data_IF_615021512631
#
_entry.id   IF_615021512631
#
_cell.length_a   1.000
_cell.length_b   1.000
_cell.length_c   1.000
_cell.angle_alpha   90.00
_cell.angle_beta   90.00
_cell.angle_gamma   90.00
#
_symmetry.space_group_name_H-M   'P 1'
#
loop_
_entity.id
_entity.type
_entity.pdbx_description
1 polymer ?
#
# COMPACT_ATOMS: atom_id res chain seq x y z
N UNK A 1 -9.52 18.15 -8.42
CA UNK A 1 -9.39 17.46 -9.03
C UNK A 1 -9.79 15.90 -9.01
N UNK A 2 -11.42 15.63 -9.89
CA UNK A 2 -11.85 14.28 -9.98
C UNK A 2 -10.97 12.85 -9.64
N UNK A 3 -9.88 13.36 -9.67
CA UNK A 3 -9.00 11.96 -9.67
C UNK A 3 -8.32 12.01 -8.24
N UNK A 4 -7.81 12.62 -7.91
CA UNK A 4 -7.77 13.15 -6.30
C UNK A 4 -8.69 12.75 -5.75
N UNK A 5 -9.42 13.13 -5.77
CA UNK A 5 -11.38 12.40 -4.81
C UNK A 5 -11.19 11.71 -5.23
N UNK A 6 -11.63 10.60 -6.35
CA UNK A 6 -11.84 9.39 -6.24
C UNK A 6 -10.70 8.73 -5.39
N UNK A 7 -9.23 8.84 -5.24
CA UNK A 7 -8.67 8.00 -4.77
C UNK A 7 -8.41 7.93 -3.32
N UNK A 8 -9.04 9.76 -2.83
CA UNK A 8 -8.50 9.62 -1.48
C UNK A 8 -9.87 9.35 -0.61
N UNK A 9 -11.02 9.71 -1.58
CA UNK A 9 -12.47 8.48 -0.77
C UNK A 9 -12.13 7.35 -0.74
N UNK A 10 -11.58 6.36 -1.89
CA UNK A 10 -11.13 5.00 -1.93
C UNK A 10 -10.01 4.50 -0.86
N UNK A 11 -9.48 5.45 -0.84
CA UNK A 11 -7.99 5.70 0.74
C UNK A 11 -8.96 5.66 1.62
N UNK A 12 -10.27 6.26 2.05
CA UNK A 12 -10.63 6.48 3.48
C UNK A 12 -11.51 5.03 3.58
N UNK A 13 -11.95 4.53 2.64
CA UNK A 13 -13.03 3.44 2.54
C UNK A 13 -12.17 2.35 3.11
N UNK A 14 -10.90 2.19 2.36
CA UNK A 14 -9.74 0.99 2.12
C UNK A 14 -9.52 1.10 4.15
N UNK A 15 -9.22 2.18 4.38
CA UNK A 15 -9.48 2.67 6.01
C UNK A 15 -10.15 2.35 6.92
N UNK A 16 -11.55 2.23 6.81
CA UNK A 16 -12.68 2.64 7.54
C UNK A 16 -13.59 1.16 7.46
N UNK A 17 -13.55 0.66 6.37
CA UNK A 17 -14.78 0.29 5.64
C UNK A 17 -14.57 -1.19 4.83
N UNK A 18 -12.96 -1.61 4.88
CA UNK A 18 -12.22 -2.75 3.89
C UNK A 18 -13.40 -3.47 3.45
N UNK A 19 -13.58 -4.19 2.30
CA UNK A 19 -14.47 -5.22 1.32
C UNK A 19 -13.32 -6.22 0.71
N UNK A 20 -14.01 -7.16 0.00
CA UNK A 20 -12.98 -8.22 -1.20
C UNK A 20 -12.35 -7.10 -2.35
N UNK A 21 -12.86 -6.14 -2.33
CA UNK A 21 -12.63 -5.15 -3.62
C UNK A 21 -12.42 -4.11 -3.48
N UNK A 22 -11.79 -2.94 -2.17
CA UNK A 22 -11.48 -2.26 -1.41
C UNK A 22 -10.00 -1.67 -1.84
N UNK A 23 -9.37 -2.96 -2.16
CA UNK A 23 -7.93 -3.00 -2.52
C UNK A 23 -7.71 -2.52 -3.56
N UNK A 24 -8.54 -3.27 -4.34
CA UNK A 24 -8.02 -3.48 -6.21
C UNK A 24 -8.68 -2.08 -6.48
N UNK A 25 -9.78 -1.53 -6.22
CA UNK A 25 -10.63 -0.29 -6.49
C UNK A 25 -9.80 0.57 -6.24
N UNK A 26 -9.16 0.78 -4.94
CA UNK A 26 -8.00 1.52 -4.41
C UNK A 26 -6.62 1.74 -5.54
N UNK A 27 -5.94 0.91 -5.83
CA UNK A 27 -4.96 0.55 -6.63
C UNK A 27 -4.91 0.94 -8.25
N UNK A 28 -6.53 0.88 -8.82
CA UNK A 28 -6.99 0.69 -9.90
C UNK A 28 -6.88 2.35 -9.58
N UNK A 29 -7.13 3.05 -8.78
CA UNK A 29 -7.78 4.60 -9.03
C UNK A 29 -6.48 5.36 -8.34
N UNK A 30 -5.71 5.12 -7.53
CA UNK A 30 -3.78 5.23 -7.67
C UNK A 30 -3.38 4.86 -9.36
N UNK A 31 -2.91 3.97 -9.54
CA UNK A 31 -2.79 4.46 -11.15
C UNK A 31 -3.20 5.13 -12.16
N UNK A 32 -4.75 5.34 -12.46
CA UNK A 32 -5.39 5.81 -13.13
C UNK A 32 -5.44 7.88 -12.48
N UNK A 33 -5.24 7.84 -11.52
CA UNK A 33 -4.43 9.35 -11.03
C UNK A 33 -3.13 9.23 -11.63
N UNK A 34 -1.89 8.75 -11.26
CA UNK A 34 -0.80 8.69 -11.94
C UNK A 34 -0.56 8.96 -13.12
N UNK A 35 -1.58 8.42 -14.32
CA UNK A 35 -1.62 8.32 -16.13
C UNK A 35 -2.31 10.08 -15.54
N UNK A 36 -3.27 10.66 -15.28
CA UNK A 36 -3.74 11.83 -15.30
C UNK A 36 -2.49 13.21 -14.69
N UNK A 37 -1.91 12.93 -13.44
CA UNK A 37 -0.82 13.65 -13.06
C UNK A 37 -0.11 14.01 -14.01
N UNK A 38 0.91 12.78 -14.28
CA UNK A 38 1.70 12.55 -15.52
C UNK A 38 1.05 13.52 -17.14
N UNK A 39 -0.06 13.07 -17.28
CA UNK A 39 -0.63 14.17 -18.82
C UNK A 39 -1.17 15.61 -18.23
N UNK A 40 -1.74 15.77 -17.25
CA UNK A 40 -1.90 17.48 -17.05
C UNK A 40 -1.35 18.50 -16.32
N UNK A 41 -0.05 17.15 -15.23
CA UNK A 41 0.61 17.95 -14.70
C UNK A 41 1.89 18.11 -14.51
N UNK A 42 2.88 17.39 -15.87
CA UNK A 42 3.95 16.73 -15.89
C UNK A 42 4.35 16.04 -14.57
N UNK A 43 4.17 15.44 -13.76
CA UNK A 43 4.36 14.65 -12.67
C UNK A 43 4.53 13.07 -12.54
N UNK A 44 5.38 12.49 -12.33
CA UNK A 44 6.16 11.59 -12.44
C UNK A 44 5.78 10.66 -11.28
N UNK A 45 4.67 9.74 -11.15
CA UNK A 45 4.33 9.00 -9.99
C UNK A 45 5.59 7.73 -9.85
N UNK A 46 6.00 7.09 -10.89
CA UNK A 46 7.46 6.68 -11.25
C UNK A 46 8.51 6.89 -10.31
N UNK A 47 8.88 8.30 -10.11
CA UNK A 47 9.90 8.72 -8.62
C UNK A 47 9.69 8.18 -7.54
N UNK A 48 8.27 7.69 -6.88
CA UNK A 48 8.18 7.24 -5.65
C UNK A 48 7.87 5.46 -5.90
N UNK A 49 9.18 4.78 -5.04
CA UNK A 49 9.19 3.45 -4.88
C UNK A 49 7.70 2.63 -4.28
N UNK A 50 7.51 3.48 -3.61
CA UNK A 50 5.83 3.08 -3.20
C UNK A 50 4.61 3.38 -4.23
N UNK A 51 4.85 3.83 -5.14
CA UNK A 51 3.70 3.73 -6.17
C UNK A 51 4.17 2.60 -7.39
N UNK A 52 5.72 2.97 -8.16
CA UNK A 52 6.49 1.66 -8.32
C UNK A 52 5.75 -0.11 -7.97
N UNK A 53 6.09 -0.15 -6.68
CA UNK A 53 5.89 -1.16 -5.75
C UNK A 53 4.11 -1.78 -6.33
N UNK A 54 3.58 -0.64 -5.43
CA UNK A 54 2.22 -1.03 -5.52
C UNK A 54 0.94 -0.73 -7.06
N UNK A 55 1.79 -0.44 -8.14
CA UNK A 55 1.59 -0.57 -9.66
C UNK A 55 2.08 -2.09 -10.34
N UNK A 56 3.57 -2.54 -9.90
CA UNK A 56 3.67 -4.04 -10.21
C UNK A 56 2.77 -4.75 -9.35
N UNK A 57 2.43 -4.63 -8.26
CA UNK A 57 1.65 -5.73 -7.66
C UNK A 57 0.12 -5.20 -8.36
N UNK A 58 -0.60 -4.23 -8.56
CA UNK A 58 -1.51 -4.00 -9.43
C UNK A 58 -2.02 -4.90 -10.50
N UNK A 59 -0.50 -4.79 -11.19
CA UNK A 59 -0.35 -5.36 -12.81
C UNK A 59 -0.88 -6.89 -12.62
N UNK A 60 0.02 -7.53 -11.79
CA UNK A 60 -0.23 -9.20 -11.66
C UNK A 60 -1.57 -9.29 -11.28
N UNK A 61 -2.00 -8.60 -10.38
CA UNK A 61 -3.72 -8.70 -10.04
C UNK A 61 -4.44 -8.77 -11.08
N UNK A 62 -4.42 -7.63 -11.65
CA UNK A 62 -5.25 -7.19 -13.05
C UNK A 62 -5.10 -8.76 -13.83
N UNK A 63 -4.19 -9.34 -13.90
CA UNK A 63 -4.25 -10.44 -14.88
C UNK A 63 -4.82 -11.78 -14.46
N UNK A 64 -4.60 -11.92 -13.13
CA UNK A 64 -5.38 -12.83 -11.71
C UNK A 64 -6.56 -12.59 -11.81
N UNK A 65 -7.50 -13.61 -12.41
CA UNK A 65 -8.85 -13.50 -12.57
C UNK A 65 -10.03 -13.85 -10.80
N UNK A 66 -8.92 -13.89 -10.08
CA UNK A 66 -9.15 -14.22 -8.81
C UNK A 66 -8.40 -13.49 -7.61
N UNK A 67 -8.76 -12.09 -7.64
CA UNK A 67 -8.05 -11.28 -6.73
C UNK A 67 -8.82 -11.31 -5.31
N UNK A 68 -10.30 -12.10 -5.66
CA UNK A 68 -10.59 -12.11 -3.95
C UNK A 68 -10.28 -13.07 -3.19
N UNK A 69 -9.51 -13.93 -3.54
CA UNK A 69 -8.51 -14.71 -2.53
C UNK A 69 -6.98 -14.49 -2.20
N UNK A 70 -6.86 -13.22 -2.53
CA UNK A 70 -5.16 -13.02 -2.82
C UNK A 70 -4.64 -12.49 -1.80
N UNK A 71 -5.54 -11.73 -0.53
CA UNK A 71 -5.28 -10.70 0.13
C UNK A 71 -5.80 -11.17 1.48
N UNK A 72 -5.53 -10.60 2.48
CA UNK A 72 -6.01 -10.61 3.62
C UNK A 72 -5.93 -9.49 4.49
N UNK A 73 -6.73 -8.29 4.41
CA UNK A 73 -6.82 -6.81 5.03
C UNK A 73 -7.24 -7.08 6.61
N UNK A 74 -6.23 -7.32 7.65
CA UNK A 74 -6.77 -7.61 9.19
C UNK A 74 -6.70 -7.22 10.22
N UNK A 75 -7.60 -6.03 10.74
CA UNK A 75 -6.98 -5.07 12.00
C UNK A 75 -6.09 -6.07 12.74
N UNK A 76 -4.66 -5.66 13.32
CA UNK A 76 -3.60 -5.76 13.72
C UNK A 76 -4.05 -6.08 15.80
N UNK A 77 -4.85 -6.08 15.95
CA UNK A 77 -5.71 -6.27 17.22
C UNK A 77 -5.88 -7.54 17.35
N UNK A 78 -6.56 -8.12 16.06
CA UNK A 78 -7.17 -9.78 15.59
C UNK A 78 -5.75 -10.85 15.71
N UNK A 79 -4.78 -10.34 15.43
CA UNK A 79 -3.34 -11.29 15.52
C UNK A 79 -2.44 -11.06 16.64
N UNK A 80 -2.69 -12.13 17.67
CA UNK A 80 -2.01 -12.28 18.25
C UNK A 80 -0.40 -12.62 18.42
N UNK A 81 0.31 -12.02 19.22
CA UNK A 81 1.72 -12.50 19.51
C UNK A 81 2.67 -11.43 18.23
N UNK A 82 2.17 -10.31 17.88
CA UNK A 82 3.04 -9.47 17.40
C UNK A 82 2.90 -8.30 17.58
N UNK A 83 3.62 -7.53 17.27
CA UNK A 83 3.71 -5.20 17.25
C UNK A 83 3.88 -5.02 16.38
N UNK A 84 3.22 -3.98 15.75
CA UNK A 84 4.13 -3.08 14.35
C UNK A 84 2.86 -1.46 14.80
N UNK A 85 3.44 -0.46 14.31
CA UNK A 85 2.73 1.12 14.11
C UNK A 85 1.59 0.80 13.14
N UNK A 86 1.47 -0.33 12.76
CA UNK A 86 -0.11 0.15 11.80
C UNK A 86 -1.45 -0.45 12.58
N UNK A 87 -3.12 -0.11 12.32
CA UNK A 87 -3.86 -0.32 12.50
C UNK A 87 -4.44 -1.39 11.62
N UNK A 88 -3.96 -1.56 10.93
CA UNK A 88 -4.13 -2.73 9.85
C UNK A 88 -3.60 -3.17 8.84
N UNK A 89 -3.15 -4.91 8.68
CA UNK A 89 -2.05 -5.29 7.92
C UNK A 89 -2.69 -5.28 6.38
N UNK A 90 -2.12 -5.38 5.71
CA UNK A 90 -2.42 -6.08 4.41
C UNK A 90 -1.26 -7.13 3.88
N UNK A 91 -1.85 -8.78 3.40
CA UNK A 91 -0.89 -9.31 3.58
C UNK A 91 -1.00 -9.73 2.29
N UNK A 92 0.60 -10.39 1.72
CA UNK A 92 0.59 -11.33 0.65
C UNK A 92 1.41 -12.26 0.31
N UNK A 93 0.92 -13.34 -0.28
CA UNK A 93 2.38 -14.39 -0.52
C UNK A 93 3.62 -13.67 -1.19
N UNK A 94 4.40 -14.29 -0.74
CA UNK A 94 5.78 -13.67 -1.07
C UNK A 94 5.71 -14.47 -2.82
N UNK A 95 5.30 -15.27 -2.94
CA UNK A 95 5.20 -16.05 -4.44
C UNK A 95 4.46 -15.42 -5.71
N UNK A 96 3.57 -14.32 -4.92
CA UNK A 96 2.58 -13.42 -5.57
C UNK A 96 3.71 -12.49 -6.04
N UNK A 97 4.37 -11.69 -5.29
CA UNK A 97 5.37 -10.41 -5.51
C UNK A 97 6.32 -10.91 -6.73
N UNK A 98 6.66 -12.23 -5.64
CA UNK A 98 8.09 -12.80 -7.30
C UNK A 98 7.35 -12.74 -8.62
N UNK A 99 6.02 -13.12 -8.67
CA UNK A 99 5.35 -13.55 -9.86
C UNK A 99 4.83 -12.37 -10.44
N UNK A 100 4.48 -11.06 -9.82
CA UNK A 100 4.35 -9.53 -10.37
C UNK A 100 5.57 -8.95 -10.55
N UNK A 101 7.23 -9.38 -9.91
CA UNK A 101 8.13 -8.97 -11.01
C UNK A 101 8.56 -9.77 -12.12
N UNK A 102 8.20 -11.00 -12.52
CA UNK A 102 8.88 -11.91 -13.38
C UNK A 102 7.75 -11.18 -14.46
N UNK A 103 6.17 -11.07 -14.31
CA UNK A 103 5.27 -10.05 -15.30
C UNK A 103 6.08 -8.56 -16.08
N UNK A 104 7.28 -8.21 -15.49
CA UNK A 104 7.64 -6.72 -15.59
C UNK A 104 8.45 -7.26 -16.85
N UNK A 105 8.57 -6.21 -17.72
CA UNK A 105 9.38 -6.53 -18.82
C UNK A 105 11.11 -6.63 -18.65
N UNK A 106 11.71 -7.29 -19.21
CA UNK A 106 13.21 -7.69 -19.18
C UNK A 106 13.99 -6.43 -18.91
N UNK A 107 13.70 -5.19 -19.77
CA UNK A 107 14.64 -3.87 -19.50
C UNK A 107 14.54 -3.63 -18.41
N UNK A 108 13.63 -3.54 -17.38
CA UNK A 108 13.18 -2.71 -16.05
C UNK A 108 12.65 -4.20 -14.74
N UNK A 109 12.92 -5.37 -15.27
CA UNK A 109 12.81 -5.81 -13.50
C UNK A 109 13.56 -5.66 -12.58
N UNK A 110 15.11 -5.75 -13.33
CA UNK A 110 16.28 -5.93 -12.12
C UNK A 110 16.08 -4.65 -11.19
N UNK A 111 15.54 -3.55 -11.64
CA UNK A 111 15.56 -2.21 -11.17
C UNK A 111 14.11 -2.04 -10.28
N UNK A 112 12.81 -2.73 -10.93
CA UNK A 112 11.95 -3.15 -10.30
C UNK A 112 12.30 -3.86 -8.78
N UNK A 113 12.33 -5.15 -9.30
CA UNK A 113 12.76 -5.94 -8.22
C UNK A 113 13.61 -5.61 -6.99
N UNK A 114 15.03 -4.58 -7.18
CA UNK A 114 15.09 -4.08 -6.21
C UNK A 114 14.65 -3.22 -5.50
N UNK A 115 13.66 -1.89 -5.97
CA UNK A 115 12.45 -0.95 -5.58
C UNK A 115 11.82 -2.09 -5.14
N UNK A 116 11.44 -3.19 -5.18
CA UNK A 116 10.44 -4.23 -4.33
C UNK A 116 10.74 -4.56 -2.73
N UNK A 117 12.08 -5.02 -3.12
CA UNK A 117 12.89 -5.42 -2.05
C UNK A 117 13.14 -4.14 -1.18
N UNK A 118 13.20 -3.53 -1.68
CA UNK A 118 13.70 -1.97 -0.34
C UNK A 118 12.16 -1.42 0.21
N UNK A 119 11.05 -1.49 -0.02
CA UNK A 119 9.89 -0.96 0.27
C UNK A 119 9.18 -2.10 0.73
N UNK A 120 9.02 -3.28 0.47
CA UNK A 120 7.97 -4.10 1.00
C UNK A 120 9.48 -5.06 2.38
N UNK A 121 8.17 -5.62 3.16
CA UNK A 121 9.11 -6.58 4.11
C UNK A 121 8.63 -7.94 4.16
N UNK A 122 9.50 -8.78 4.21
CA UNK A 122 9.59 -10.27 3.82
C UNK A 122 9.21 -10.66 4.81
N UNK A 123 8.22 -11.72 5.40
CA UNK A 123 8.25 -12.65 6.43
C UNK A 123 8.26 -13.77 6.31
N UNK A 124 8.75 -14.71 5.33
CA UNK A 124 9.10 -16.06 4.86
C UNK A 124 8.10 -16.08 3.27
N UNK A 125 6.92 -16.63 3.79
CA UNK A 125 5.83 -16.90 2.55
C UNK A 125 5.26 -15.71 2.68
N UNK A 126 5.14 -14.69 3.55
CA UNK A 126 4.11 -13.50 3.96
C UNK A 126 4.82 -11.86 3.45
N UNK A 127 4.65 -11.16 2.98
CA UNK A 127 4.46 -10.23 2.77
C UNK A 127 3.50 -9.09 3.08
N UNK A 128 3.65 -8.08 3.93
CA UNK A 128 3.12 -6.68 4.58
C UNK A 128 2.88 -5.43 3.51
N UNK A 129 2.46 -5.17 2.88
CA UNK A 129 2.20 -3.93 2.02
C UNK A 129 1.41 -2.97 2.58
N UNK A 130 0.87 -3.04 4.20
CA UNK A 130 -0.16 -2.10 4.34
C UNK A 130 0.92 -0.62 4.55
N UNK A 131 1.88 -0.50 4.59
CA UNK A 131 2.86 0.58 5.17
C UNK A 131 3.19 1.39 3.58
N UNK A 132 3.09 0.62 2.70
CA UNK A 132 3.54 0.79 1.31
C UNK A 132 2.36 1.66 0.79
N UNK A 133 1.01 1.32 1.14
CA UNK A 133 0.02 2.08 0.87
C UNK A 133 -0.07 3.26 1.48
N UNK A 134 -0.01 3.31 2.92
CA UNK A 134 -0.31 4.38 3.87
C UNK A 134 0.60 5.52 3.31
N UNK A 135 2.29 4.98 3.26
CA UNK A 135 3.55 5.81 2.66
C UNK A 135 3.34 6.55 1.58
N UNK A 136 2.73 6.10 0.41
CA UNK A 136 2.57 6.28 -0.72
C UNK A 136 0.91 7.10 -0.87
N UNK A 137 0.09 7.07 0.16
CA UNK A 137 -1.10 8.51 -0.32
C UNK A 137 -0.49 9.73 1.34
N UNK A 138 0.45 8.83 1.94
CA UNK A 138 1.15 10.38 2.51
C UNK A 138 1.84 11.39 1.29
N UNK A 139 3.11 10.68 0.89
CA UNK A 139 3.79 11.02 -0.19
C UNK A 139 3.04 11.16 -1.05
N UNK A 140 1.67 11.01 -1.65
CA UNK A 140 1.25 11.44 -2.96
C UNK A 140 0.76 13.17 -2.12
N UNK A 141 0.22 12.95 -1.04
CA UNK A 141 -0.65 14.33 -0.58
C UNK A 141 0.58 15.55 -0.82
N UNK A 142 1.36 15.35 0.03
CA UNK A 142 2.58 16.35 -0.21
C UNK A 142 3.11 16.91 -1.55
N UNK A 143 2.73 15.62 -2.53
CA UNK A 143 3.44 15.73 -3.71
C UNK A 143 2.27 16.89 -4.87
N UNK A 144 0.86 16.34 -4.24
CA UNK A 144 -0.09 17.34 -4.74
C UNK A 144 -0.30 19.11 -4.09
N UNK A 145 -0.05 18.84 -2.81
CA UNK A 145 0.07 19.73 -2.05
C UNK A 145 1.41 21.11 -2.40
N UNK A 146 2.69 20.54 -2.91
CA UNK A 146 3.93 21.30 -3.38
C UNK A 146 3.35 21.94 -4.71
N UNK A 147 2.78 21.00 -5.55
CA UNK A 147 2.12 21.42 -6.77
C UNK A 147 0.65 22.42 -6.73
N UNK A 148 0.25 22.71 -6.23
CA UNK A 148 -1.10 23.08 -5.47
C UNK A 148 -1.92 22.69 -6.52
N UNK A 149 -1.91 21.21 -6.81
CA UNK A 149 -3.29 20.58 -6.51
C UNK A 149 -4.01 19.75 -5.92
N UNK A 150 -5.32 20.49 -5.70
CA UNK A 150 -6.43 20.00 -4.66
C UNK A 150 -7.76 19.29 -4.94
N UNK A 151 -7.32 18.64 -4.00
CA UNK A 151 -9.22 17.82 -3.88
C UNK A 151 -10.94 18.72 -3.26
N UNK A 152 -11.77 18.32 -3.36
CA UNK A 152 -12.53 18.98 -2.40
C UNK A 152 -13.78 17.92 -1.64
N UNK A 153 -13.44 16.59 -2.30
CA UNK A 153 -14.33 15.35 -1.37
C UNK A 153 -13.93 15.05 -0.12
N UNK A 154 -14.45 14.97 0.76
CA UNK A 154 -14.47 14.74 2.48
C UNK A 154 -13.38 14.24 2.78
N UNK A 155 -12.80 13.05 1.82
CA UNK A 155 -11.48 11.94 2.05
C UNK A 155 -10.49 12.43 1.34
N UNK A 156 -10.62 13.45 0.68
CA UNK A 156 -9.24 14.39 0.61
C UNK A 156 -9.37 15.36 1.55
N UNK A 157 -10.17 16.11 2.14
CA UNK A 157 -9.89 16.81 3.17
C UNK A 157 -9.78 17.07 4.60
N UNK A 158 -10.32 15.78 4.84
CA UNK A 158 -9.56 14.87 6.22
C UNK A 158 -8.38 14.72 6.01
N UNK A 159 -7.88 13.93 4.82
CA UNK A 159 -6.63 13.24 5.18
C UNK A 159 -5.75 14.41 5.06
N UNK A 160 -6.07 15.17 4.30
CA UNK A 160 -4.89 16.23 4.36
C UNK A 160 -4.89 17.47 5.47
N UNK A 161 -6.26 17.32 6.06
CA UNK A 161 -6.27 18.07 7.76
C UNK A 161 -4.98 17.49 8.92
N UNK A 162 -5.12 16.04 8.43
CA UNK A 162 -4.47 14.88 9.59
C UNK A 162 -2.99 15.27 9.13
N UNK A 163 -2.79 14.90 7.85
CA UNK A 163 -1.31 15.09 7.03
C UNK A 163 -0.67 16.47 7.74
N UNK A 164 -1.66 17.29 7.43
CA UNK A 164 -1.01 18.96 7.67
C UNK A 164 -0.89 19.27 9.32
N UNK A 165 -1.64 18.54 10.32
CA UNK A 165 -1.58 18.33 11.55
C UNK A 165 -0.08 17.67 11.85
N UNK A 166 0.48 16.54 11.30
CA UNK A 166 1.29 15.47 11.83
C UNK A 166 2.49 16.37 10.91
N UNK A 167 2.70 17.16 9.86
CA UNK A 167 3.98 17.72 9.59
C UNK A 167 3.97 19.81 10.28
N UNK A 168 3.32 20.23 10.39
CA UNK A 168 3.44 20.57 11.25
C UNK A 168 3.70 21.20 12.90
N UNK A 169 3.68 19.63 13.44
CA UNK A 169 4.01 19.50 14.60
C UNK A 169 5.40 18.68 14.82
N UNK A 170 6.13 18.54 13.71
CA UNK A 170 7.02 17.70 13.28
C UNK A 170 7.25 16.08 13.58
N UNK A 171 6.11 15.54 13.37
CA UNK A 171 5.66 14.06 13.35
C UNK A 171 6.04 13.33 11.87
N UNK A 172 6.62 12.27 12.11
CA UNK A 172 6.78 12.10 10.90
C UNK A 172 5.34 10.99 9.85
N UNK A 173 5.07 11.64 8.58
CA UNK A 173 4.27 11.31 7.72
C UNK A 173 3.85 9.86 7.28
N UNK A 174 5.16 9.12 7.48
CA UNK A 174 5.40 7.51 6.69
C UNK A 174 5.93 6.89 7.81
N UNK A 175 5.25 5.73 8.07
CA UNK A 175 4.93 4.59 9.19
C UNK A 175 6.27 3.28 8.53
N UNK A 176 6.56 3.04 9.45
CA UNK A 176 7.79 1.36 8.87
C UNK A 176 6.62 0.23 8.28
N UNK A 177 5.65 -0.12 8.98
CA UNK A 177 5.44 -1.32 8.65
C UNK A 177 5.83 -2.52 8.86
N UNK A 178 7.08 -2.35 9.97
CA UNK A 178 7.89 -3.76 10.90
C UNK A 178 7.12 -4.53 11.65
N UNK A 179 7.49 -5.57 11.49
CA UNK A 179 6.21 -6.64 12.66
C UNK A 179 7.28 -7.04 13.45
N UNK A 180 6.79 -7.03 14.77
CA UNK A 180 8.15 -7.32 15.53
C UNK A 180 7.20 -8.48 16.64
N UNK A 181 7.70 -9.43 17.26
CA UNK A 181 7.16 -10.48 18.00
C UNK A 181 7.43 -10.49 19.26
N UNK A 182 6.62 -10.77 20.27
CA UNK A 182 7.02 -10.85 21.83
C UNK A 182 8.33 -11.65 21.91
N UNK A 183 8.94 -10.83 23.38
CA UNK A 183 9.98 -11.91 23.44
C UNK A 183 9.84 -13.38 23.65
N UNK A 184 10.48 -13.95 23.24
CA UNK A 184 10.82 -15.35 23.58
C UNK A 184 9.89 -15.98 22.12
N UNK A 185 9.42 -15.56 21.65
CA UNK A 185 8.63 -16.46 19.42
C UNK A 185 9.50 -15.81 18.85
N UNK A 186 10.78 -15.67 18.89
CA UNK A 186 11.63 -15.36 18.12
C UNK A 186 11.57 -16.61 16.82
N UNK A 187 10.96 -16.22 15.77
CA UNK A 187 11.11 -17.14 14.70
C UNK A 187 9.91 -17.96 14.33
N UNK A 188 8.46 -16.89 14.78
CA UNK A 188 7.50 -16.84 14.62
C UNK A 188 6.50 -16.41 13.95
N UNK A 189 6.94 -15.22 13.41
CA UNK A 189 6.34 -14.53 12.77
C UNK A 189 5.80 -14.53 11.51
N UNK A 190 6.36 -15.57 10.62
CA UNK A 190 6.22 -16.15 9.48
C UNK A 190 5.40 -16.85 9.58
N UNK A 191 5.21 -17.81 10.38
CA UNK A 191 4.03 -18.79 10.71
C UNK A 191 2.91 -17.91 11.10
N UNK A 192 2.93 -17.48 12.20
CA UNK A 192 1.34 -16.60 12.46
C UNK A 192 1.10 -15.74 11.35
N UNK A 193 1.68 -15.13 10.71
CA UNK A 193 1.19 -14.25 9.36
C UNK A 193 0.91 -15.30 8.40
N UNK A 194 1.07 -16.55 8.37
CA UNK A 194 1.09 -17.29 7.03
C UNK A 194 -0.36 -18.30 7.18
N UNK A 195 -0.98 -18.51 8.62
CA UNK A 195 -1.89 -19.00 9.26
C UNK A 195 -2.70 -18.13 9.13
N UNK A 196 -2.83 -17.18 9.54
CA UNK A 196 -3.49 -15.58 9.61
C UNK A 196 -4.01 -15.93 8.03
N UNK A 197 -3.23 -15.72 7.27
CA UNK A 197 -3.40 -15.34 5.77
C UNK A 197 -4.25 -17.10 4.98
N UNK A 198 -3.51 -18.07 5.46
CA UNK A 198 -4.79 -19.00 5.44
C UNK A 198 -6.37 -19.51 5.90
N UNK A 199 -6.28 -18.34 7.20
CA UNK A 199 -7.91 -18.93 8.14
C UNK A 199 -8.93 -17.49 7.39
N UNK A 200 -8.34 -16.55 6.30
CA UNK A 200 -9.07 -15.88 5.91
C UNK A 200 -9.48 -15.91 4.12
N UNK A 201 -9.40 -16.93 3.93
CA UNK A 201 -9.64 -17.73 2.54
C UNK A 201 -11.07 -18.28 2.60
#
# INVERSE_FOLDING_TARGET
>A
MEAVDRFYRLYSKYLESYDSDSLFNLLNSLHSLGDKLKTDNDIDLLKLDEFVTLKTIRNHLHHQTKMRNIFTTIPVDKISGIHTDMVFMCLLYTSDINDSIEEVSNKYRSETKDIINNTVHFYGDVVNISHVIFNMAARLMVLLDKNNIVGISKGYLENYKCMMFDINNGHSITVSGKIYSNIGNVGTIDEILLNTLKSNK
#
